data_IF_220202857627
#
_entry.id   IF_220202857627
#
_cell.length_a   1.000
_cell.length_b   1.000
_cell.length_c   1.000
_cell.angle_alpha   90.00
_cell.angle_beta   90.00
_cell.angle_gamma   90.00
#
_symmetry.space_group_name_H-M   'P 1'
#
loop_
_entity.id
_entity.type
_entity.pdbx_description
1 polymer ?
#
# COMPACT_ATOMS: atom_id res chain seq x y z
N UNK A 1 1.77 -2.57 -19.30
CA UNK A 1 0.47 -3.04 -19.06
C UNK A 1 0.21 -1.62 -18.46
N UNK A 2 -0.51 -0.71 -18.68
CA UNK A 2 -1.37 0.25 -18.14
C UNK A 2 -2.12 -0.31 -16.40
N UNK A 3 -1.58 0.15 -15.79
CA UNK A 3 -1.47 -0.25 -14.46
C UNK A 3 -2.93 0.71 -13.70
N UNK A 4 -3.96 0.27 -13.82
CA UNK A 4 -5.21 0.99 -13.55
C UNK A 4 -5.04 0.48 -11.75
N UNK A 5 -4.73 1.75 -11.23
CA UNK A 5 -4.72 1.92 -9.51
C UNK A 5 -6.19 2.29 -8.77
N UNK A 6 -6.92 1.44 -7.96
CA UNK A 6 -8.35 1.47 -7.32
C UNK A 6 -7.99 1.41 -5.84
N UNK A 7 -7.81 2.83 -5.14
CA UNK A 7 -8.41 2.30 -3.23
C UNK A 7 -9.05 3.54 -2.94
N UNK A 8 -10.19 2.45 -2.47
CA UNK A 8 -11.30 2.81 -1.65
C UNK A 8 -10.89 3.35 -0.02
N UNK A 9 -11.49 4.25 0.50
CA UNK A 9 -11.22 4.22 2.18
C UNK A 9 -12.38 4.48 2.44
N UNK A 10 -12.46 3.91 3.87
CA UNK A 10 -13.80 3.77 4.44
C UNK A 10 -13.45 4.78 5.93
N UNK A 11 -14.30 4.71 6.73
CA UNK A 11 -14.77 5.40 8.02
C UNK A 11 -14.98 4.00 8.90
N UNK A 12 -14.17 3.95 9.91
CA UNK A 12 -15.03 3.03 11.02
C UNK A 12 -16.43 2.62 10.98
N UNK A 13 -17.32 3.67 10.92
CA UNK A 13 -18.77 2.86 10.18
C UNK A 13 -18.94 2.64 9.07
N UNK A 14 -17.99 1.81 8.13
CA UNK A 14 -17.90 1.42 7.11
C UNK A 14 -18.69 2.46 5.77
N UNK A 15 -18.48 3.86 5.53
CA UNK A 15 -18.67 4.83 4.63
C UNK A 15 -17.78 5.03 4.15
N UNK A 16 -17.68 5.37 2.18
CA UNK A 16 -17.11 5.63 2.30
C UNK A 16 -16.18 6.98 2.26
N UNK A 17 -15.14 6.95 2.44
CA UNK A 17 -14.46 8.97 2.68
C UNK A 17 -13.68 9.66 1.50
N UNK A 18 -13.04 8.31 0.80
CA UNK A 18 -12.44 8.83 -0.35
C UNK A 18 -12.57 7.90 -1.25
N UNK A 19 -12.58 8.02 -2.33
CA UNK A 19 -11.76 7.01 -3.77
C UNK A 19 -10.85 7.92 -4.40
N UNK A 20 -9.44 6.75 -4.65
CA UNK A 20 -8.43 7.50 -5.51
C UNK A 20 -8.27 6.38 -6.57
N UNK A 21 -8.27 6.83 -7.86
CA UNK A 21 -7.86 5.85 -8.90
C UNK A 21 -6.78 7.06 -10.17
N UNK A 22 -5.77 5.85 -10.09
CA UNK A 22 -4.91 6.60 -11.01
C UNK A 22 -4.88 5.41 -12.22
N UNK A 23 -4.02 5.98 -13.25
CA UNK A 23 -3.88 5.52 -14.43
C UNK A 23 -2.92 5.96 -15.38
N UNK A 24 -2.65 5.38 -16.78
CA UNK A 24 -1.63 6.28 -18.15
C UNK A 24 -2.21 7.77 -18.25
N UNK A 25 -3.54 8.08 -17.90
CA UNK A 25 -4.20 9.53 -18.48
C UNK A 25 -4.02 10.22 -16.75
N UNK A 26 -3.75 9.80 -15.72
CA UNK A 26 -3.30 10.79 -14.35
C UNK A 26 -4.38 9.96 -13.93
N UNK A 27 -4.13 10.76 -12.14
CA UNK A 27 -4.94 10.44 -11.26
C UNK A 27 -6.29 11.40 -10.54
N UNK A 28 -7.40 10.84 -10.39
CA UNK A 28 -8.34 11.16 -9.38
C UNK A 28 -8.81 11.12 -8.29
N UNK A 29 -9.11 12.24 -7.09
CA UNK A 29 -9.23 11.75 -5.86
C UNK A 29 -11.11 12.81 -5.85
N UNK A 30 -11.98 11.92 -5.23
CA UNK A 30 -13.19 11.92 -4.83
C UNK A 30 -13.65 11.98 -4.07
N UNK A 31 -13.80 12.61 -2.69
CA UNK A 31 -14.19 12.67 -0.92
C UNK A 31 -15.22 12.60 -1.27
N UNK A 32 -16.04 12.16 0.19
CA UNK A 32 -17.46 11.65 0.72
C UNK A 32 -18.24 12.97 0.83
N UNK A 33 -17.21 14.67 0.59
CA UNK A 33 -18.12 15.95 0.28
C UNK A 33 -18.42 15.71 -0.91
N UNK A 34 -18.56 15.14 -1.91
CA UNK A 34 -18.31 15.44 -3.65
C UNK A 34 -17.11 16.19 -4.23
N UNK A 35 -16.25 16.68 -3.18
CA UNK A 35 -15.01 17.58 -3.80
C UNK A 35 -14.12 16.17 -4.66
N UNK A 36 -13.82 17.05 -5.87
CA UNK A 36 -13.05 15.95 -7.24
C UNK A 36 -11.71 17.08 -7.06
N UNK A 37 -10.37 16.18 -7.25
CA UNK A 37 -9.42 16.83 -7.38
C UNK A 37 -8.48 15.56 -8.10
N UNK A 38 -8.13 16.29 -9.55
CA UNK A 38 -7.02 15.88 -10.03
C UNK A 38 -5.60 15.95 -10.21
N UNK A 39 -4.86 15.24 -10.85
CA UNK A 39 -3.49 14.99 -10.59
C UNK A 39 -2.65 14.29 -11.43
N UNK A 40 -1.53 14.50 -12.29
CA UNK A 40 -0.80 13.81 -13.13
C UNK A 40 -0.69 12.65 -12.67
N UNK A 41 -0.52 12.70 -11.60
CA UNK A 41 -0.23 10.88 -10.60
C UNK A 41 -0.77 10.55 -9.47
N UNK A 42 -0.76 10.14 -9.39
CA UNK A 42 -1.30 9.17 -7.96
C UNK A 42 -0.48 9.57 -6.74
N UNK A 43 1.49 9.56 -6.79
CA UNK A 43 1.80 10.51 -5.86
C UNK A 43 1.40 11.25 -5.20
N UNK A 44 0.71 12.60 -5.81
CA UNK A 44 0.45 14.13 -5.57
C UNK A 44 -0.44 13.58 -4.67
N UNK A 45 -1.70 12.87 -4.79
CA UNK A 45 -2.79 13.14 -4.12
C UNK A 45 -3.06 11.60 -2.93
N UNK A 46 -2.44 10.96 -3.10
CA UNK A 46 -2.18 9.94 -2.04
C UNK A 46 -1.90 10.48 -0.57
N UNK A 47 -0.77 11.67 -0.24
CA UNK A 47 -0.65 12.10 0.85
C UNK A 47 -1.75 12.47 1.37
N UNK A 48 -2.84 13.19 0.65
CA UNK A 48 -4.10 13.80 0.81
C UNK A 48 -4.83 12.94 1.68
N UNK A 49 -4.90 11.88 1.48
CA UNK A 49 -5.79 10.95 1.82
C UNK A 49 -5.04 10.29 2.95
N UNK A 50 -3.85 9.84 3.29
CA UNK A 50 -2.95 8.84 4.33
C UNK A 50 -2.53 9.84 4.80
N UNK A 51 -2.43 10.86 5.00
CA UNK A 51 -2.10 12.06 6.00
C UNK A 51 -0.18 11.68 6.01
N UNK A 52 -0.07 11.20 5.10
CA UNK A 52 1.68 10.68 5.01
C UNK A 52 2.21 10.91 4.14
N UNK A 53 3.21 10.96 3.51
CA UNK A 53 3.78 10.87 2.06
C UNK A 53 4.53 9.40 1.74
N UNK A 54 3.98 8.70 1.49
CA UNK A 54 3.81 7.16 1.49
C UNK A 54 4.14 7.01 -0.42
N UNK A 55 5.08 6.91 -0.80
CA UNK A 55 5.68 6.79 -2.45
C UNK A 55 4.77 5.59 -2.89
N UNK A 56 3.63 6.05 -3.43
CA UNK A 56 2.50 5.54 -4.05
C UNK A 56 2.76 4.04 -5.47
N UNK A 57 4.17 4.73 -6.19
CA UNK A 57 4.76 3.52 -7.10
C UNK A 57 5.15 2.49 -5.86
N UNK A 58 5.97 2.52 -4.82
CA UNK A 58 6.38 1.35 -3.97
C UNK A 58 5.44 0.47 -3.56
N UNK A 59 4.41 1.19 -2.78
CA UNK A 59 3.26 0.87 -1.88
C UNK A 59 2.25 -0.47 -2.44
N UNK A 60 2.10 -0.86 -3.61
CA UNK A 60 1.58 -2.19 -4.06
C UNK A 60 2.76 -3.11 -3.91
N UNK A 61 3.99 -2.71 -4.29
CA UNK A 61 5.08 -4.60 -4.01
C UNK A 61 5.24 -4.64 -2.28
N UNK A 62 5.08 -3.58 -1.43
CA UNK A 62 4.89 -3.46 -0.09
C UNK A 62 3.84 -4.49 0.58
N UNK A 63 2.66 -3.87 0.01
CA UNK A 63 1.43 -4.66 0.38
C UNK A 63 1.68 -6.57 -0.35
N UNK A 64 2.34 -6.48 -1.56
CA UNK A 64 2.34 -7.99 -2.07
C UNK A 64 3.47 -8.66 -1.08
N UNK A 65 4.13 -8.01 -0.44
CA UNK A 65 5.80 -8.70 0.22
C UNK A 65 6.54 -8.71 -1.30
N UNK A 66 6.66 -7.89 -2.27
CA UNK A 66 7.67 -7.85 -3.07
C UNK A 66 8.46 -6.95 -3.63
N UNK A 67 9.18 -6.55 -2.57
CA UNK A 67 10.29 -5.55 -2.69
C UNK A 67 10.89 -5.38 -3.76
N UNK A 68 10.78 -4.50 -4.04
CA UNK A 68 12.33 -3.85 -5.40
C UNK A 68 13.21 -4.40 -5.27
N UNK A 69 14.10 -4.11 -6.37
CA UNK A 69 15.80 -4.52 -6.83
C UNK A 69 16.42 -3.94 -5.78
N UNK A 70 15.95 -2.48 -6.06
CA UNK A 70 16.98 -1.54 -4.85
C UNK A 70 16.56 -1.45 -3.40
N UNK A 71 15.53 -2.55 -3.21
CA UNK A 71 15.13 -2.56 -1.94
C UNK A 71 15.67 -2.88 -0.79
N UNK A 72 16.43 -2.89 0.39
CA UNK A 72 17.03 -4.03 1.49
C UNK A 72 16.08 -5.12 2.18
N UNK A 73 16.34 -6.12 2.09
CA UNK A 73 15.53 -7.01 2.35
C UNK A 73 16.30 -7.68 3.89
N UNK A 74 16.18 -7.25 4.75
CA UNK A 74 17.05 -7.13 6.11
C UNK A 74 17.06 -8.59 6.51
N UNK A 75 15.40 -8.99 7.24
CA UNK A 75 15.18 -10.45 7.59
C UNK A 75 14.37 -10.85 6.76
N UNK A 76 14.14 -12.35 6.99
CA UNK A 76 13.48 -13.46 5.96
C UNK A 76 12.99 -14.51 7.35
N UNK A 77 11.56 -14.40 7.35
CA UNK A 77 11.11 -16.25 7.67
C UNK A 77 11.95 -17.25 7.16
N UNK A 78 11.37 -18.51 8.12
CA UNK A 78 11.82 -19.83 7.02
C UNK A 78 10.99 -20.08 6.32
N UNK A 79 10.00 -19.10 5.41
CA UNK A 79 9.60 -19.68 4.21
C UNK A 79 10.04 -18.89 3.18
N UNK A 80 11.18 -18.01 4.07
CA UNK A 80 11.92 -17.29 2.76
C UNK A 80 11.28 -15.63 2.59
N UNK A 81 9.81 -15.60 3.04
CA UNK A 81 9.43 -14.54 2.99
C UNK A 81 9.94 -13.40 3.79
N UNK A 82 9.90 -12.30 3.08
CA UNK A 82 10.02 -10.82 3.92
C UNK A 82 9.96 -10.95 5.22
N UNK A 83 10.36 -10.33 6.42
CA UNK A 83 9.97 -10.50 7.74
C UNK A 83 10.20 -8.32 8.07
N UNK A 84 11.34 -8.26 7.09
CA UNK A 84 11.79 -7.18 7.40
C UNK A 84 12.51 -6.13 6.40
N UNK A 85 11.83 -5.23 5.83
CA UNK A 85 12.71 -4.66 4.34
C UNK A 85 12.83 -3.07 4.87
N UNK A 86 13.87 -2.65 4.35
CA UNK A 86 13.97 -0.92 4.22
C UNK A 86 14.09 -0.70 2.61
N UNK A 87 13.18 0.33 2.35
CA UNK A 87 12.67 0.81 1.03
C UNK A 87 12.66 2.00 0.83
N UNK A 88 13.12 3.02 0.27
CA UNK A 88 13.08 4.65 0.47
C UNK A 88 13.07 5.24 1.40
N UNK A 89 13.59 5.16 2.36
CA UNK A 89 13.89 5.17 3.74
C UNK A 89 12.41 5.11 4.73
N UNK A 90 12.04 3.83 4.22
CA UNK A 90 10.85 3.36 5.02
C UNK A 90 11.38 2.01 5.73
N UNK A 91 10.77 2.04 6.77
CA UNK A 91 11.12 0.30 7.02
C UNK A 91 9.14 -0.20 7.25
N UNK A 92 9.65 -1.16 6.63
CA UNK A 92 8.28 -2.23 6.82
C UNK A 92 8.72 -3.35 7.35
N UNK A 93 7.91 -3.84 8.32
CA UNK A 93 7.77 -4.78 9.02
C UNK A 93 6.35 -5.75 8.57
N UNK A 94 6.32 -7.35 8.45
CA UNK A 94 5.96 -7.85 7.92
C UNK A 94 5.58 -9.01 9.27
N UNK A 95 4.53 -8.42 9.61
CA UNK A 95 3.96 -9.03 10.89
C UNK A 95 3.00 -10.36 10.57
N UNK A 96 2.66 -10.84 9.74
CA UNK A 96 1.99 -11.94 9.45
C UNK A 96 1.84 -12.32 8.47
N UNK A 97 1.62 -13.06 7.91
CA UNK A 97 1.66 -14.35 6.45
C UNK A 97 -0.14 -14.83 6.41
N UNK A 98 -0.67 -15.29 5.66
CA UNK A 98 -2.11 -16.23 5.20
C UNK A 98 -1.98 -17.25 5.74
N UNK A 99 -0.86 -18.21 5.32
CA UNK A 99 -0.12 -19.53 5.98
C UNK A 99 0.83 -19.88 5.64
N UNK A 100 1.58 -20.98 5.68
CA UNK A 100 2.63 -21.23 5.58
C UNK A 100 4.11 -21.60 4.77
N UNK A 101 3.24 -21.45 3.32
CA UNK A 101 3.58 -21.39 2.39
C UNK A 101 4.42 -20.39 1.75
N UNK A 102 5.10 -20.47 0.91
CA UNK A 102 6.58 -19.21 0.33
C UNK A 102 5.71 -18.49 -0.21
N UNK A 103 4.46 -18.55 -1.20
CA UNK A 103 3.86 -17.64 -1.60
C UNK A 103 2.79 -16.85 -0.77
N UNK A 104 2.40 -17.44 0.15
CA UNK A 104 1.70 -16.70 1.21
C UNK A 104 1.19 -15.17 1.03
N UNK A 105 0.61 -14.41 1.15
CA UNK A 105 0.43 -13.18 1.02
C UNK A 105 0.45 -12.61 2.13
N UNK A 106 1.13 -11.53 2.66
CA UNK A 106 0.75 -10.28 3.74
C UNK A 106 -0.75 -10.65 4.40
N UNK A 107 -0.67 -10.40 5.94
CA UNK A 107 -2.55 -10.15 6.33
C UNK A 107 -1.73 -8.67 7.16
N UNK A 108 -0.80 -8.57 7.50
CA UNK A 108 -0.22 -7.21 8.42
C UNK A 108 0.83 -6.68 7.73
N UNK A 109 0.86 -5.54 8.25
CA UNK A 109 2.45 -4.38 8.06
C UNK A 109 2.04 -3.56 8.67
N UNK A 110 3.64 -3.56 9.30
CA UNK A 110 3.40 -1.92 9.61
C UNK A 110 4.80 -1.03 9.20
N UNK A 111 4.28 -0.16 8.42
CA UNK A 111 5.22 0.64 7.70
C UNK A 111 5.44 2.37 8.62
N UNK A 112 6.49 2.32 8.51
CA UNK A 112 7.14 3.36 9.12
C UNK A 112 8.54 4.44 8.97
N UNK A 113 8.54 5.38 9.07
CA UNK A 113 9.63 6.69 8.75
C UNK A 113 9.44 7.81 9.49
N UNK A 114 10.74 7.98 10.46
CA UNK A 114 10.66 8.77 11.60
C UNK A 114 9.68 8.43 12.44
N UNK A 115 8.79 9.60 12.48
CA UNK A 115 7.10 9.89 13.16
C UNK A 115 5.93 8.95 12.81
N UNK A 116 5.90 9.45 11.35
CA UNK A 116 4.85 8.31 10.49
C UNK A 116 4.91 6.85 10.84
N UNK A 117 3.65 6.68 11.10
CA UNK A 117 3.25 5.15 10.94
C UNK A 117 2.50 5.01 10.48
N UNK A 118 2.13 3.98 9.32
CA UNK A 118 0.83 3.19 9.09
C UNK A 118 0.55 1.39 9.26
N UNK A 119 -0.46 1.06 9.63
CA UNK A 119 -0.62 0.25 9.90
C UNK A 119 -1.84 -0.68 8.72
N UNK A 120 -1.28 -1.50 8.01
CA UNK A 120 -2.50 -2.06 6.95
C UNK A 120 -2.51 -3.35 8.14
N UNK A 121 -4.04 -3.82 7.53
CA UNK A 121 -4.52 -5.01 8.40
C UNK A 121 -5.47 -5.58 6.90
N UNK A 122 -4.92 -6.91 6.51
CA UNK A 122 -5.62 -6.92 4.95
C UNK A 122 -6.40 -8.67 5.51
N UNK A 123 -7.56 -7.95 5.46
CA UNK A 123 -8.53 -9.11 5.21
C UNK A 123 -8.87 -10.43 4.32
N UNK A 124 -8.76 -9.96 2.73
CA UNK A 124 -8.96 -11.07 2.72
C UNK A 124 -7.83 -10.40 0.80
N UNK A 125 -7.85 -11.62 0.19
CA UNK A 125 -6.80 -11.58 -1.11
C UNK A 125 -7.80 -11.98 -2.23
N UNK A 126 -8.26 -11.18 -3.45
CA UNK A 126 -8.58 -11.82 -4.38
C UNK A 126 -7.75 -11.59 -5.86
N UNK A 127 -7.11 -12.79 -6.47
CA UNK A 127 -6.82 -12.49 -7.56
C UNK A 127 -7.51 -12.00 -8.64
N UNK A 128 -7.05 -10.63 -9.35
CA UNK A 128 -7.80 -10.10 -10.77
C UNK A 128 -7.77 -11.33 -11.24
N UNK A 129 -8.80 -11.47 -12.36
CA UNK A 129 -9.08 -12.95 -13.16
C UNK A 129 -8.24 -12.67 -14.54
#
# INVERSE_FOLDING_TARGET
ADAHARLTLFSPLGQVVALLEGGPAGASLEAADGSRREAADVDTLLPEVLGVDLPAARLPRWIQAAPAADAEVRDLDPAGRPQRVFDQGWRIDYAGYADDTAAATPRRLEISRGDARVRLIIDSWTALP
#
